data_IF_328151988214
#
_entry.id   IF_328151988214
#
_cell.length_a   1.000
_cell.length_b   1.000
_cell.length_c   1.000
_cell.angle_alpha   90.00
_cell.angle_beta   90.00
_cell.angle_gamma   90.00
#
_symmetry.space_group_name_H-M   'P 1'
#
loop_
_entity.id
_entity.type
_entity.pdbx_description
1 polymer ?
#
# COMPACT_ATOMS: atom_id res chain seq x y z
N UNK A 1 -77.44 27.95 12.85
CA UNK A 1 -76.17 27.63 12.43
C UNK A 1 -75.89 28.71 11.30
N UNK A 2 -74.53 29.50 12.02
CA UNK A 2 -73.46 30.16 10.90
C UNK A 2 -72.40 28.98 11.06
N UNK A 3 -72.00 28.61 9.98
CA UNK A 3 -70.66 28.07 9.78
C UNK A 3 -69.41 29.12 10.15
N UNK A 4 -68.31 28.94 10.89
CA UNK A 4 -67.12 29.62 11.05
C UNK A 4 -66.30 29.15 9.83
N UNK A 5 -66.06 30.48 8.69
CA UNK A 5 -64.73 30.28 7.72
C UNK A 5 -63.53 30.07 8.45
N UNK A 6 -62.67 28.98 7.53
CA UNK A 6 -61.25 28.81 7.30
C UNK A 6 -60.35 29.48 8.39
N UNK A 7 -58.84 28.20 7.89
CA UNK A 7 -57.45 29.11 8.25
C UNK A 7 -57.36 29.74 9.53
N UNK A 8 -56.64 28.15 10.18
CA UNK A 8 -55.41 28.41 11.09
C UNK A 8 -54.44 27.13 10.84
N UNK A 9 -54.28 26.75 9.37
CA UNK A 9 -52.97 26.05 9.27
C UNK A 9 -52.03 27.47 9.06
N UNK A 10 -51.15 27.75 10.09
CA UNK A 10 -49.92 28.21 10.19
C UNK A 10 -49.64 28.62 11.64
N UNK A 11 -48.95 27.60 12.44
CA UNK A 11 -48.09 28.10 13.14
C UNK A 11 -47.53 26.90 12.99
N UNK A 12 -45.85 26.93 12.03
CA UNK A 12 -45.16 26.20 12.23
C UNK A 12 -44.59 26.77 13.30
N UNK A 13 -44.35 25.84 14.90
CA UNK A 13 -44.65 25.69 16.08
C UNK A 13 -42.85 26.74 16.10
N UNK A 14 -42.56 27.54 16.68
CA UNK A 14 -41.35 28.74 16.54
C UNK A 14 -40.31 28.29 17.10
N UNK A 15 -40.69 27.05 17.99
CA UNK A 15 -39.15 26.13 18.97
C UNK A 15 -39.13 24.72 18.18
N UNK A 16 -40.19 24.18 17.32
CA UNK A 16 -39.94 23.01 16.39
C UNK A 16 -38.65 23.09 16.30
N UNK A 17 -38.10 24.24 15.67
CA UNK A 17 -36.69 24.14 14.72
C UNK A 17 -35.85 24.25 15.61
N UNK A 18 -35.72 24.93 17.09
CA UNK A 18 -34.53 25.06 18.01
C UNK A 18 -34.98 23.65 19.05
N UNK A 19 -36.01 22.87 18.84
CA UNK A 19 -36.27 21.56 19.61
C UNK A 19 -35.29 20.82 18.46
N UNK A 20 -35.34 20.83 17.28
CA UNK A 20 -34.86 19.81 15.96
C UNK A 20 -33.42 20.17 15.96
N UNK A 21 -32.62 21.56 16.60
CA UNK A 21 -31.67 21.66 16.11
C UNK A 21 -30.20 20.82 16.36
N UNK A 22 -30.27 20.32 17.80
CA UNK A 22 -29.01 19.23 17.63
C UNK A 22 -28.72 18.30 16.98
N UNK A 23 -29.99 17.50 16.47
CA UNK A 23 -30.20 16.32 15.39
C UNK A 23 -30.00 17.29 13.52
N UNK A 24 -30.56 18.64 13.72
CA UNK A 24 -29.69 18.98 12.48
C UNK A 24 -28.06 19.07 12.69
N UNK A 25 -27.52 19.72 13.10
CA UNK A 25 -25.89 19.72 13.33
C UNK A 25 -25.58 18.51 14.04
N UNK A 26 -26.22 17.35 14.11
CA UNK A 26 -26.02 16.30 14.18
C UNK A 26 -25.60 15.25 12.71
N UNK A 27 -26.60 15.67 12.30
CA UNK A 27 -26.70 15.29 10.76
C UNK A 27 -25.93 16.07 9.80
N UNK A 28 -25.77 17.18 9.84
CA UNK A 28 -25.03 18.33 9.40
C UNK A 28 -23.21 17.88 9.71
N UNK A 29 -23.03 17.59 10.80
CA UNK A 29 -21.74 17.51 11.64
C UNK A 29 -21.52 15.65 10.58
N UNK A 30 -21.94 15.14 10.82
CA UNK A 30 -21.78 13.59 10.07
C UNK A 30 -21.74 13.50 8.84
N UNK A 31 -22.48 14.30 7.55
CA UNK A 31 -22.30 14.32 6.56
C UNK A 31 -21.28 14.93 6.05
N UNK A 32 -20.82 15.95 6.73
CA UNK A 32 -19.42 16.95 6.52
C UNK A 32 -18.42 16.17 6.70
N UNK A 33 -18.27 15.10 8.08
CA UNK A 33 -17.39 14.50 8.09
C UNK A 33 -16.89 13.20 7.35
N UNK A 34 -18.22 13.00 7.01
CA UNK A 34 -18.12 11.65 6.11
C UNK A 34 -17.90 11.64 4.70
N UNK A 35 -18.22 13.14 3.96
CA UNK A 35 -17.66 13.34 2.68
C UNK A 35 -16.20 14.29 2.71
N UNK A 36 -15.68 14.80 3.79
CA UNK A 36 -14.73 15.09 3.80
C UNK A 36 -13.52 13.66 4.31
N UNK A 37 -13.82 13.14 5.08
CA UNK A 37 -13.49 11.79 5.29
C UNK A 37 -13.01 10.42 3.77
N UNK A 38 -14.40 10.93 2.84
CA UNK A 38 -14.07 9.87 1.66
C UNK A 38 -13.15 10.71 1.12
N UNK A 39 -13.58 11.77 0.81
CA UNK A 39 -12.50 12.65 -0.37
C UNK A 39 -10.79 12.45 -0.13
N UNK A 40 -10.55 12.78 1.07
CA UNK A 40 -9.57 12.38 2.03
C UNK A 40 -9.00 11.16 2.14
N UNK A 41 -9.20 9.99 2.63
CA UNK A 41 -9.21 8.65 2.21
C UNK A 41 -8.85 8.07 0.99
N UNK A 42 -9.61 8.61 0.09
CA UNK A 42 -9.42 8.25 -0.81
C UNK A 42 -8.26 8.64 -2.01
N UNK A 43 -7.99 10.24 -1.85
CA UNK A 43 -6.73 10.92 -2.42
C UNK A 43 -5.53 9.89 -1.41
N UNK A 44 -5.77 10.00 -0.37
CA UNK A 44 -4.18 9.12 0.07
C UNK A 44 -4.43 7.60 -0.46
N UNK A 45 -5.27 7.06 -0.41
CA UNK A 45 -5.50 5.63 -0.52
C UNK A 45 -4.82 5.74 -2.31
N UNK A 46 -5.01 6.63 -3.19
CA UNK A 46 -4.27 6.71 -4.46
C UNK A 46 -2.59 6.27 -3.68
N UNK A 47 -2.72 7.68 -3.51
CA UNK A 47 -1.25 8.40 -3.71
C UNK A 47 -0.42 6.91 -2.95
N UNK A 48 -0.78 6.81 -2.05
CA UNK A 48 -0.07 5.38 -1.23
C UNK A 48 -0.02 3.63 -1.90
N UNK A 49 -1.42 3.69 -2.67
CA UNK A 49 -1.02 2.64 -3.51
C UNK A 49 0.11 3.03 -5.17
N UNK A 50 -0.35 4.20 -5.57
CA UNK A 50 0.88 4.81 -6.30
C UNK A 50 2.39 4.36 -5.71
N UNK A 51 2.82 4.97 -4.73
CA UNK A 51 4.09 4.77 -3.91
C UNK A 51 4.42 3.25 -3.64
N UNK A 52 3.70 2.49 -3.00
CA UNK A 52 3.63 0.88 -2.51
C UNK A 52 3.90 -0.14 -4.07
N UNK A 53 3.25 0.78 -5.64
CA UNK A 53 3.32 -0.08 -6.14
C UNK A 53 4.34 -0.04 -6.96
N UNK A 54 5.08 1.23 -6.87
CA UNK A 54 6.50 1.97 -7.16
C UNK A 54 7.40 1.07 -6.46
N UNK A 55 7.75 0.92 -5.16
CA UNK A 55 8.74 0.15 -4.18
C UNK A 55 8.80 -1.35 -4.75
N UNK A 56 7.64 -1.64 -4.42
CA UNK A 56 7.43 -3.40 -5.31
C UNK A 56 7.82 -3.57 -6.38
N UNK A 57 7.44 -3.14 -7.26
CA UNK A 57 7.98 -2.89 -8.58
C UNK A 57 10.31 -2.78 -8.99
N UNK A 58 10.62 -1.32 -7.95
CA UNK A 58 11.75 -1.00 -8.15
C UNK A 58 12.25 -2.16 -7.55
N UNK A 59 11.94 -2.83 -6.71
CA UNK A 59 12.48 -4.02 -5.79
C UNK A 59 12.43 -4.92 -6.36
N UNK A 60 11.22 -5.28 -7.19
CA UNK A 60 11.35 -6.39 -7.99
C UNK A 60 12.36 -6.43 -9.30
N UNK A 61 12.42 -5.27 -9.57
CA UNK A 61 13.33 -4.83 -11.19
C UNK A 61 15.02 -5.23 -10.52
N UNK A 62 15.26 -4.24 -9.83
CA UNK A 62 16.84 -4.80 -8.96
C UNK A 62 16.99 -6.18 -8.90
N UNK A 63 15.88 -7.04 -8.27
CA UNK A 63 16.91 -8.51 -8.00
C UNK A 63 16.52 -9.41 -9.03
N UNK A 64 16.08 -8.74 -10.52
CA UNK A 64 15.69 -9.33 -11.52
C UNK A 64 17.32 -9.10 -12.55
N UNK A 65 17.39 -7.62 -12.36
CA UNK A 65 18.30 -6.59 -13.04
C UNK A 65 19.88 -7.66 -12.25
N UNK A 66 19.91 -7.77 -11.18
CA UNK A 66 21.60 -8.18 -10.38
C UNK A 66 21.18 -10.07 -10.89
N UNK A 67 20.37 -10.37 -10.85
CA UNK A 67 20.56 -12.17 -11.23
C UNK A 67 20.64 -12.19 -12.78
N UNK A 68 20.23 -11.09 -13.00
CA UNK A 68 20.36 -11.01 -14.78
C UNK A 68 22.44 -11.25 -15.23
N UNK A 69 22.84 -10.13 -14.41
CA UNK A 69 24.09 -9.76 -14.86
C UNK A 69 24.90 -10.59 -14.39
N UNK A 70 24.62 -11.42 -12.88
CA UNK A 70 25.23 -12.38 -12.47
C UNK A 70 25.30 -13.74 -12.89
N UNK A 71 24.15 -14.36 -14.09
CA UNK A 71 24.39 -15.52 -14.84
C UNK A 71 25.10 -15.30 -16.02
N UNK A 72 25.67 -14.30 -16.59
CA UNK A 72 26.49 -13.87 -17.78
C UNK A 72 27.74 -13.92 -16.83
N UNK A 73 28.11 -13.18 -15.58
CA UNK A 73 29.48 -13.62 -14.94
C UNK A 73 29.64 -14.54 -14.44
N UNK A 74 28.73 -15.51 -14.21
CA UNK A 74 28.87 -16.62 -13.31
C UNK A 74 30.17 -17.57 -14.46
N UNK A 75 30.19 -17.37 -15.28
CA UNK A 75 31.50 -17.82 -15.93
C UNK A 75 33.17 -17.93 -15.82
N UNK A 76 32.93 -16.52 -15.33
CA UNK A 76 34.10 -15.87 -15.03
C UNK A 76 34.75 -16.35 -13.41
N UNK A 77 33.83 -17.09 -12.81
CA UNK A 77 33.66 -18.05 -11.35
C UNK A 77 34.81 -19.05 -11.88
N UNK A 78 36.07 -18.95 -10.48
CA UNK A 78 36.27 -20.41 -10.52
C UNK A 78 35.27 -21.68 -10.48
N UNK A 79 35.37 -22.86 -11.16
CA UNK A 79 35.22 -23.82 -11.23
C UNK A 79 33.74 -24.69 -10.28
N UNK A 80 34.43 -24.33 -8.91
CA UNK A 80 34.41 -24.98 -7.59
C UNK A 80 33.26 -23.64 -7.17
N UNK A 81 33.16 -23.10 -7.52
CA UNK A 81 31.72 -21.44 -6.75
C UNK A 81 30.38 -21.54 -8.33
N UNK A 82 30.88 -21.81 -9.25
CA UNK A 82 30.02 -22.01 -10.28
C UNK A 82 28.62 -22.64 -10.04
N UNK A 83 28.84 -23.80 -9.70
CA UNK A 83 27.62 -24.75 -9.60
C UNK A 83 26.83 -24.27 -8.76
N UNK A 84 27.46 -24.11 -7.72
CA UNK A 84 26.91 -23.37 -6.35
C UNK A 84 26.06 -22.08 -6.17
N UNK A 85 26.52 -20.73 -7.75
CA UNK A 85 26.55 -20.19 -7.65
C UNK A 85 24.77 -20.19 -8.86
N UNK A 86 24.96 -20.74 -9.68
CA UNK A 86 23.85 -21.18 -10.81
C UNK A 86 22.75 -21.84 -9.85
N UNK A 87 22.79 -22.71 -8.89
CA UNK A 87 21.75 -23.41 -8.11
C UNK A 87 20.85 -22.18 -7.38
N UNK A 88 22.06 -21.18 -6.93
CA UNK A 88 21.48 -20.11 -5.85
C UNK A 88 20.79 -18.89 -7.06
N UNK A 89 21.00 -18.94 -7.93
CA UNK A 89 20.73 -17.79 -9.19
C UNK A 89 18.96 -18.44 -9.39
N UNK A 90 19.31 -19.96 -9.56
CA UNK A 90 17.88 -20.78 -10.35
C UNK A 90 16.98 -20.50 -8.92
N UNK A 91 17.88 -20.68 -7.60
CA UNK A 91 16.43 -20.53 -6.73
C UNK A 91 15.85 -19.36 -6.70
N UNK A 92 16.63 -18.20 -6.93
CA UNK A 92 15.56 -17.01 -6.72
C UNK A 92 14.80 -16.91 -8.05
N UNK A 93 15.46 -17.08 -8.97
CA UNK A 93 14.63 -17.26 -10.47
C UNK A 93 13.47 -17.51 -9.85
N UNK A 94 13.01 -18.93 -9.13
CA UNK A 94 11.94 -19.54 -8.80
C UNK A 94 11.06 -19.19 -8.08
N UNK A 95 12.05 -18.64 -7.57
CA UNK A 95 10.97 -17.84 -6.11
C UNK A 95 10.36 -16.44 -6.49
N UNK A 96 10.88 -15.81 -7.55
CA UNK A 96 10.54 -14.53 -8.25
C UNK A 96 9.62 -14.71 -9.34
N UNK A 97 9.53 -15.68 -10.39
CA UNK A 97 8.70 -16.85 -11.48
C UNK A 97 7.55 -16.52 -10.96
N UNK A 98 7.46 -17.09 -9.70
CA UNK A 98 6.09 -18.03 -9.12
C UNK A 98 5.32 -17.87 -9.48
N UNK A 99 4.58 -17.01 -9.64
CA UNK A 99 3.30 -15.98 -9.92
C UNK A 99 3.49 -14.71 -11.28
N UNK A 100 2.39 -14.65 -11.77
CA UNK A 100 2.60 -13.32 -12.69
C UNK A 100 2.68 -12.06 -12.27
N UNK A 101 3.50 -11.47 -12.58
CA UNK A 101 4.16 -10.08 -12.25
C UNK A 101 2.55 -9.36 -11.94
N UNK A 102 1.70 -9.18 -12.38
CA UNK A 102 0.04 -8.41 -11.81
C UNK A 102 -0.22 -9.19 -10.90
N UNK A 103 -0.21 -10.89 -10.19
CA UNK A 103 -0.47 -11.14 -8.93
C UNK A 103 0.00 -9.91 -8.12
N UNK A 104 1.36 -9.38 -8.11
CA UNK A 104 1.53 -8.87 -6.87
C UNK A 104 0.95 -7.33 -6.66
N UNK A 105 0.14 -7.05 -7.70
CA UNK A 105 -0.41 -5.86 -7.73
C UNK A 105 -1.87 -5.26 -7.19
N UNK A 106 -2.29 -6.76 -6.72
CA UNK A 106 -3.66 -6.94 -5.64
C UNK A 106 -2.70 -6.31 -4.24
N UNK A 107 -3.84 -5.94 -3.87
CA UNK A 107 -3.80 -5.02 -2.03
C UNK A 107 -4.61 -6.37 -1.14
N UNK A 108 -5.55 -7.48 -2.08
CA UNK A 108 -5.65 -8.54 -1.40
C UNK A 108 -4.63 -8.86 0.33
N UNK A 109 -4.83 -8.86 1.34
CA UNK A 109 -4.05 -9.51 2.86
C UNK A 109 -3.48 -10.28 2.01
N UNK A 110 -3.97 -11.51 1.68
CA UNK A 110 -3.46 -12.92 1.54
C UNK A 110 -2.20 -12.31 0.32
N UNK A 111 -2.27 -11.42 -0.41
CA UNK A 111 -1.43 -11.48 -1.80
C UNK A 111 0.18 -10.72 -0.97
N UNK A 112 -0.36 -9.45 -0.60
CA UNK A 112 0.61 -9.15 0.31
C UNK A 112 1.24 -9.58 1.20
N UNK A 113 0.52 -10.41 2.05
CA UNK A 113 1.53 -11.27 2.72
C UNK A 113 2.40 -12.47 1.68
N UNK A 114 2.17 -12.91 0.83
CA UNK A 114 2.26 -13.45 -0.10
C UNK A 114 3.64 -12.67 -0.14
N UNK A 115 3.41 -11.65 -1.17
CA UNK A 115 4.86 -10.80 -1.74
C UNK A 115 5.78 -10.56 -0.79
N UNK A 116 5.26 -9.90 0.65
CA UNK A 116 6.25 -9.81 1.76
C UNK A 116 7.15 -10.80 2.08
N UNK A 117 6.59 -12.00 2.30
CA UNK A 117 7.24 -13.36 2.42
C UNK A 117 8.05 -14.07 1.42
N UNK A 118 7.93 -13.50 0.20
CA UNK A 118 8.60 -13.72 -0.82
C UNK A 118 9.76 -12.83 -1.10
N UNK A 119 10.21 -11.86 -0.75
CA UNK A 119 10.82 -10.45 -0.88
C UNK A 119 12.12 -10.56 0.17
N UNK A 120 11.19 -10.75 1.33
CA UNK A 120 12.21 -10.55 2.66
C UNK A 120 12.90 -12.24 2.19
N UNK A 121 12.47 -13.17 1.57
CA UNK A 121 13.32 -14.36 1.15
C UNK A 121 14.43 -13.82 0.45
N UNK A 122 14.24 -13.18 -0.74
CA UNK A 122 14.37 -13.19 -2.07
C UNK A 122 15.68 -12.33 -2.08
N UNK A 123 15.41 -11.12 -1.37
CA UNK A 123 15.90 -10.12 -0.42
C UNK A 123 17.84 -10.49 0.15
N UNK A 124 17.18 -11.58 0.89
CA UNK A 124 17.71 -12.62 1.77
C UNK A 124 19.45 -13.34 1.33
N UNK A 125 18.57 -13.85 0.02
CA UNK A 125 19.49 -14.99 -0.79
C UNK A 125 20.49 -13.84 -1.57
N UNK A 126 20.12 -12.58 -2.05
CA UNK A 126 20.53 -12.05 -3.41
C UNK A 126 21.64 -10.84 -2.42
N UNK A 127 21.31 -10.91 -0.94
CA UNK A 127 22.58 -10.55 -0.31
C UNK A 127 23.74 -11.60 -0.03
N UNK A 128 23.46 -12.55 0.35
CA UNK A 128 24.29 -13.82 0.84
C UNK A 128 25.13 -13.81 -0.63
N UNK A 129 24.06 -13.91 -1.51
CA UNK A 129 25.12 -14.10 -3.10
C UNK A 129 26.10 -13.36 -3.63
N UNK A 130 25.82 -11.88 -2.91
CA UNK A 130 26.28 -10.62 -3.40
C UNK A 130 27.78 -10.97 -2.99
N UNK A 131 27.86 -11.22 -1.32
CA UNK A 131 28.66 -11.36 -0.55
C UNK A 131 29.59 -12.57 -1.27
N UNK A 132 29.00 -13.67 -1.53
CA UNK A 132 29.86 -14.67 -1.93
C UNK A 132 30.62 -15.10 -3.57
N UNK A 133 29.97 -14.26 -4.17
CA UNK A 133 30.96 -13.83 -5.47
C UNK A 133 31.58 -12.39 -5.34
N UNK A 134 31.43 -11.66 -4.30
CA UNK A 134 32.54 -10.45 -4.08
C UNK A 134 31.87 -9.28 -4.70
N UNK A 135 30.50 -9.28 -4.96
CA UNK A 135 29.86 -8.09 -5.91
C UNK A 135 29.79 -7.12 -5.03
N UNK A 136 29.79 -5.89 -5.48
CA UNK A 136 28.53 -4.84 -4.59
C UNK A 136 27.65 -5.18 -4.00
N UNK A 137 27.42 -4.53 -2.78
CA UNK A 137 25.83 -4.65 -2.01
C UNK A 137 25.05 -4.21 -2.30
N UNK A 138 24.45 -5.12 -2.55
CA UNK A 138 22.95 -4.84 -3.05
C UNK A 138 21.91 -4.22 -1.77
N UNK A 139 21.70 -2.82 -1.82
CA UNK A 139 20.78 -2.16 -0.89
C UNK A 139 18.97 -2.17 -1.51
N UNK A 140 18.49 -2.37 -1.17
CA UNK A 140 17.27 -2.24 -0.80
C UNK A 140 16.50 -0.98 -0.17
N UNK A 141 16.47 0.60 -1.21
CA UNK A 141 15.71 1.49 0.02
C UNK A 141 14.49 1.62 0.44
N UNK A 142 14.16 1.72 1.44
CA UNK A 142 12.34 2.00 1.91
C UNK A 142 11.96 2.98 1.75
N UNK A 143 11.54 3.50 0.71
CA UNK A 143 10.79 4.99 0.02
C UNK A 143 9.74 5.01 1.08
N UNK A 144 9.30 4.19 1.98
CA UNK A 144 7.72 4.34 2.10
C UNK A 144 7.67 4.61 3.74
N UNK A 145 9.36 4.43 4.51
CA UNK A 145 9.65 4.78 5.85
C UNK A 145 9.28 6.00 6.52
N UNK A 146 8.52 6.84 5.77
CA UNK A 146 8.03 8.23 6.66
C UNK A 146 6.47 7.90 6.83
N UNK A 147 5.94 7.08 5.94
CA UNK A 147 4.57 6.73 5.93
C UNK A 147 3.55 5.76 6.84
N UNK A 148 4.38 4.95 7.36
CA UNK A 148 4.33 3.88 7.62
C UNK A 148 4.05 4.41 9.46
N UNK A 149 4.99 5.07 10.06
CA UNK A 149 5.02 5.84 10.87
C UNK A 149 3.36 7.03 10.89
N UNK A 150 2.50 6.63 11.61
CA UNK A 150 1.54 7.47 11.61
C UNK A 150 1.43 8.42 12.41
N UNK A 151 1.77 10.02 11.17
CA UNK A 151 1.99 11.45 12.48
C UNK A 151 0.53 11.14 13.25
N UNK A 152 0.40 11.53 13.94
CA UNK A 152 -0.53 11.29 14.63
C UNK A 152 -1.44 12.50 14.30
N UNK A 153 -2.99 12.62 13.28
CA UNK A 153 -3.90 13.58 13.17
C UNK A 153 -4.26 13.88 14.42
N UNK A 154 -4.12 13.26 15.11
CA UNK A 154 -4.93 13.82 16.62
C UNK A 154 -3.83 14.89 17.10
N UNK A 155 -3.06 15.22 16.84
CA UNK A 155 -1.85 16.86 17.79
C UNK A 155 -2.28 17.77 16.68
N UNK A 156 -3.50 17.78 16.05
CA UNK A 156 -3.64 19.22 15.24
C UNK A 156 -4.97 19.78 15.31
N UNK A 157 -5.69 19.11 16.49
CA UNK A 157 -7.01 20.11 16.68
C UNK A 157 -7.39 20.17 18.31
#
# INVERSE_FOLDING_TARGET
MPAIPTEMKQHDDIFEDLLQLEEKFYEEGYNEGLQAGTKAGFAEGREFGVQTGYQRFLDLGLLQGRVSVWEEQVNELPENKKEKTLERLQQIKQLIHQEDPDYFLSNDSAVVHQYETMMKKAKAKVRTLAASIGSEKVVFEDLLKGYTEEENIEDNF
#
